data_IF_195260529797
#
_entry.id   IF_195260529797
#
_cell.length_a   1.000
_cell.length_b   1.000
_cell.length_c   1.000
_cell.angle_alpha   90.00
_cell.angle_beta   90.00
_cell.angle_gamma   90.00
#
_symmetry.space_group_name_H-M   'P 1'
#
loop_
_entity.id
_entity.type
_entity.pdbx_description
1 polymer ?
#
# COMPACT_ATOMS: atom_id res chain seq x y z
N UNK A 1 -28.89 8.40 -19.23
CA UNK A 1 -28.49 6.67 -18.52
C UNK A 1 -29.77 5.77 -19.00
N UNK A 2 -29.87 5.04 -19.99
CA UNK A 2 -30.50 4.28 -20.49
C UNK A 2 -30.82 2.56 -19.70
N UNK A 3 -31.37 1.85 -19.60
CA UNK A 3 -31.32 0.58 -18.87
C UNK A 3 -30.02 -0.52 -18.95
N UNK A 4 -30.13 -0.32 -20.43
CA UNK A 4 -29.32 -1.16 -21.33
C UNK A 4 -27.32 -0.71 -20.53
N UNK A 5 -27.32 0.99 -20.57
CA UNK A 5 -26.34 1.34 -20.31
C UNK A 5 -25.94 0.73 -18.44
N UNK A 6 -26.91 0.47 -17.60
CA UNK A 6 -26.72 -0.43 -16.37
C UNK A 6 -26.28 -1.59 -16.69
N UNK A 7 -27.54 -2.84 -17.16
CA UNK A 7 -26.80 -3.60 -17.74
C UNK A 7 -25.25 -3.69 -18.06
N UNK A 8 -25.17 -3.23 -19.43
CA UNK A 8 -23.16 -3.22 -19.57
C UNK A 8 -22.68 -2.69 -18.44
N UNK A 9 -22.88 -1.97 -17.54
CA UNK A 9 -21.73 -1.45 -16.14
C UNK A 9 -21.78 -2.65 -15.48
N UNK A 10 -23.01 -3.37 -14.78
CA UNK A 10 -22.55 -4.58 -14.58
C UNK A 10 -22.01 -5.74 -14.77
N UNK A 11 -22.13 -6.44 -16.10
CA UNK A 11 -20.97 -6.99 -17.20
C UNK A 11 -19.98 -6.52 -16.41
N UNK A 12 -19.83 -5.05 -17.08
CA UNK A 12 -18.24 -4.94 -17.27
C UNK A 12 -17.36 -4.77 -16.38
N UNK A 13 -18.34 -4.28 -14.85
CA UNK A 13 -18.01 -4.59 -13.34
C UNK A 13 -17.72 -6.32 -13.23
N UNK A 14 -18.45 -7.57 -13.46
CA UNK A 14 -17.58 -8.46 -13.13
C UNK A 14 -16.80 -8.95 -13.97
N UNK A 15 -16.49 -8.71 -15.44
CA UNK A 15 -15.77 -8.95 -16.03
C UNK A 15 -14.34 -8.48 -15.76
N UNK A 16 -14.20 -7.22 -15.51
CA UNK A 16 -13.04 -6.44 -15.01
C UNK A 16 -12.52 -7.06 -13.66
N UNK A 17 -13.25 -7.53 -12.71
CA UNK A 17 -12.98 -8.35 -12.01
C UNK A 17 -12.37 -9.24 -11.71
N UNK A 18 -12.93 -10.23 -12.96
CA UNK A 18 -11.93 -11.62 -12.68
C UNK A 18 -10.53 -11.38 -13.92
N UNK A 19 -10.53 -10.20 -14.44
CA UNK A 19 -9.45 -9.84 -15.29
C UNK A 19 -8.19 -8.89 -14.08
N UNK A 20 -8.54 -8.66 -13.26
CA UNK A 20 -7.83 -7.78 -12.29
C UNK A 20 -7.26 -9.16 -11.69
N UNK A 21 -7.95 -10.34 -11.35
CA UNK A 21 -7.68 -11.31 -10.40
C UNK A 21 -6.34 -11.37 -11.11
N UNK A 22 -6.89 -12.35 -12.43
CA UNK A 22 -5.88 -13.03 -13.89
C UNK A 22 -4.47 -12.18 -13.56
N UNK A 23 -4.79 -10.86 -13.49
CA UNK A 23 -3.15 -10.29 -13.02
C UNK A 23 -2.15 -10.71 -11.87
N UNK A 24 -2.68 -11.23 -11.17
CA UNK A 24 -2.41 -12.57 -9.27
C UNK A 24 -0.80 -11.22 -9.22
N UNK A 25 -1.53 -10.15 -9.16
CA UNK A 25 -0.56 -8.77 -9.14
C UNK A 25 -1.00 -7.93 -7.69
N UNK A 26 -0.80 -8.01 -6.62
CA UNK A 26 -1.55 -7.42 -4.93
C UNK A 26 -1.43 -5.65 -5.87
N UNK A 27 -0.74 -5.07 -6.34
CA UNK A 27 -0.68 -3.63 -6.64
C UNK A 27 -1.93 -3.28 -7.99
N UNK A 28 -2.22 -4.26 -8.72
CA UNK A 28 -3.30 -4.07 -9.99
C UNK A 28 -4.74 -4.29 -8.79
N UNK A 29 -4.78 -5.32 -7.68
CA UNK A 29 -5.81 -4.99 -6.88
C UNK A 29 -6.23 -3.67 -6.64
N UNK A 30 -4.97 -3.36 -5.82
CA UNK A 30 -5.39 -2.11 -4.92
C UNK A 30 -6.04 -1.41 -5.54
N UNK A 31 -4.98 -0.98 -6.74
CA UNK A 31 -5.32 0.04 -7.77
C UNK A 31 -6.72 -0.24 -8.21
N UNK A 32 -7.14 -1.44 -9.07
CA UNK A 32 -8.57 -1.78 -9.27
C UNK A 32 -9.95 -0.87 -8.11
N UNK A 33 -9.07 -1.43 -6.62
CA UNK A 33 -10.19 -1.86 -6.08
C UNK A 33 -10.55 0.09 -5.08
N UNK A 34 -9.02 0.74 -5.42
CA UNK A 34 -9.06 2.55 -5.35
C UNK A 34 -10.13 2.92 -6.84
N UNK A 35 -9.65 2.46 -8.09
CA UNK A 35 -10.55 3.41 -8.90
C UNK A 35 -12.09 2.68 -9.24
N UNK A 36 -12.56 1.81 -8.78
CA UNK A 36 -13.87 1.32 -8.84
C UNK A 36 -14.53 2.63 -6.89
N UNK A 37 -13.59 2.87 -6.62
CA UNK A 37 -14.14 3.45 -5.05
C UNK A 37 -14.44 4.76 -5.59
N UNK A 38 -13.36 5.28 -6.37
CA UNK A 38 -13.12 6.82 -6.38
C UNK A 38 -14.41 7.15 -7.74
N UNK A 39 -14.80 5.79 -8.62
CA UNK A 39 -16.14 6.22 -9.37
C UNK A 39 -17.37 6.26 -8.99
N UNK A 40 -17.40 4.85 -7.77
CA UNK A 40 -18.40 5.30 -6.92
C UNK A 40 -18.57 6.71 -6.00
N UNK A 41 -17.30 7.04 -5.91
CA UNK A 41 -17.38 8.62 -4.56
C UNK A 41 -17.95 9.40 -5.80
N UNK A 42 -17.82 9.58 -6.60
CA UNK A 42 -18.26 10.93 -7.73
C UNK A 42 -19.90 10.59 -8.05
N UNK A 43 -20.06 9.30 -8.02
CA UNK A 43 -21.50 9.48 -8.61
C UNK A 43 -22.20 9.84 -6.66
N UNK A 44 -21.57 9.22 -6.19
CA UNK A 44 -22.32 9.53 -4.82
C UNK A 44 -22.55 11.07 -4.06
N UNK A 45 -21.41 11.66 -4.47
CA UNK A 45 -21.59 13.17 -4.79
C UNK A 45 -22.61 14.04 -5.08
N UNK A 46 -23.69 13.33 -6.09
CA UNK A 46 -24.72 13.69 -6.44
C UNK A 46 -25.74 13.56 -6.20
N UNK A 47 -25.92 11.97 -5.68
CA UNK A 47 -26.97 11.58 -5.08
C UNK A 47 -27.60 12.01 -4.00
N UNK A 48 -29.43 11.59 -3.38
CA UNK A 48 -29.63 12.39 -2.60
C UNK A 48 -29.29 12.11 -0.74
N UNK A 49 -29.92 12.32 -0.16
CA UNK A 49 -29.26 11.88 1.22
C UNK A 49 -29.93 10.29 1.60
N UNK A 50 -30.87 10.02 1.67
CA UNK A 50 -31.72 8.86 1.42
C UNK A 50 -30.94 7.66 0.49
N UNK A 51 -30.09 7.69 -0.43
CA UNK A 51 -29.41 7.13 -0.95
C UNK A 51 -28.10 6.49 -0.56
N UNK A 52 -27.29 7.86 -0.07
CA UNK A 52 -26.51 7.37 0.54
C UNK A 52 -26.39 6.57 1.95
N UNK A 53 -27.82 6.53 3.00
CA UNK A 53 -28.06 6.30 3.75
C UNK A 53 -28.24 4.62 3.42
N UNK A 54 -29.03 4.09 2.50
CA UNK A 54 -29.11 3.21 2.57
C UNK A 54 -27.72 2.46 2.10
N UNK A 55 -26.72 3.10 1.30
CA UNK A 55 -25.34 2.94 1.12
C UNK A 55 -24.85 2.71 2.46
N UNK A 56 -24.81 3.05 3.76
CA UNK A 56 -24.44 3.18 4.58
C UNK A 56 -24.77 1.90 5.06
N UNK A 57 -25.92 1.10 5.46
CA UNK A 57 -26.59 0.13 5.98
C UNK A 57 -26.24 -0.84 5.31
N UNK A 58 -26.05 -0.80 3.94
CA UNK A 58 -25.65 -1.64 3.01
C UNK A 58 -24.02 -2.52 3.21
N UNK A 59 -23.20 -1.10 3.99
CA UNK A 59 -21.83 -1.25 4.07
C UNK A 59 -21.62 -1.94 5.94
N UNK A 60 -22.58 -1.63 6.32
CA UNK A 60 -23.09 -2.00 8.04
C UNK A 60 -22.26 -0.99 8.84
N UNK A 61 -22.19 0.12 8.40
CA UNK A 61 -21.88 1.91 9.03
C UNK A 61 -22.42 1.92 9.73
N UNK A 62 -22.90 2.81 11.28
CA UNK A 62 -23.78 3.00 12.11
C UNK A 62 -23.63 4.49 12.13
N UNK A 63 -25.25 5.15 11.93
CA UNK A 63 -25.54 5.99 11.68
C UNK A 63 -26.55 6.50 12.45
N UNK A 64 -26.38 7.97 13.08
CA UNK A 64 -28.06 8.21 13.57
C UNK A 64 -28.07 9.76 13.31
N UNK A 65 -29.25 10.02 12.70
CA UNK A 65 -29.28 11.26 12.39
C UNK A 65 -28.50 12.40 11.72
N UNK A 66 -27.68 11.55 10.31
CA UNK A 66 -26.51 11.90 9.85
C UNK A 66 -25.36 11.65 9.92
N UNK A 67 -25.38 11.60 11.95
CA UNK A 67 -23.99 11.14 12.19
C UNK A 67 -23.68 9.71 12.12
N UNK A 68 -21.91 9.73 12.05
CA UNK A 68 -21.44 8.21 11.94
C UNK A 68 -20.81 7.58 13.00
N UNK A 69 -21.01 6.85 13.90
CA UNK A 69 -20.24 6.35 14.98
C UNK A 69 -18.51 6.42 14.86
N UNK A 70 -18.42 6.67 15.97
CA UNK A 70 -16.80 6.82 15.98
C UNK A 70 -16.12 5.74 15.58
N UNK A 71 -16.75 4.22 16.39
CA UNK A 71 -15.72 3.19 15.92
C UNK A 71 -15.78 3.14 14.39
N UNK A 72 -16.92 3.27 13.47
CA UNK A 72 -16.95 3.17 12.05
C UNK A 72 -16.19 4.61 10.99
N UNK A 73 -16.45 5.52 11.84
CA UNK A 73 -15.33 6.40 11.59
C UNK A 73 -13.74 5.97 11.48
N UNK A 74 -13.22 5.70 12.89
CA UNK A 74 -11.87 5.77 12.82
C UNK A 74 -11.13 4.22 11.78
N UNK A 75 -12.64 3.56 12.00
CA UNK A 75 -12.19 2.56 10.82
C UNK A 75 -11.84 2.64 9.03
N UNK A 76 -12.46 3.68 8.81
CA UNK A 76 -13.11 4.12 7.22
C UNK A 76 -12.23 5.27 6.60
N UNK A 77 -11.78 6.33 8.07
CA UNK A 77 -11.25 8.20 8.05
C UNK A 77 -9.66 7.93 7.59
N UNK A 78 -9.49 8.81 6.37
CA UNK A 78 -8.09 8.46 5.76
C UNK A 78 -7.23 9.41 7.10
N UNK A 79 -6.78 8.73 7.80
CA UNK A 79 -6.04 9.55 8.94
C UNK A 79 -4.81 10.22 9.10
N UNK A 80 -4.31 9.68 7.46
CA UNK A 80 -2.90 10.29 7.26
C UNK A 80 -3.12 11.60 7.15
N UNK A 81 -4.23 12.33 6.59
CA UNK A 81 -4.66 13.92 6.42
C UNK A 81 -5.05 14.15 7.69
N UNK A 82 -4.67 15.24 8.86
CA UNK A 82 -5.07 16.07 10.06
C UNK A 82 -6.43 16.46 9.83
N UNK A 83 -7.35 16.69 8.86
CA UNK A 83 -8.52 17.10 8.61
C UNK A 83 -9.61 15.60 9.35
N UNK A 84 -8.78 14.31 9.23
CA UNK A 84 -9.35 13.08 9.41
C UNK A 84 -8.97 13.02 10.47
N UNK A 85 -8.24 12.95 11.61
CA UNK A 85 -7.89 12.93 12.66
C UNK A 85 -9.30 13.12 13.54
N UNK A 86 -9.71 12.06 14.68
CA UNK A 86 -10.45 12.31 15.33
C UNK A 86 -10.48 13.46 16.60
N UNK A 87 -9.28 13.99 16.95
CA UNK A 87 -9.16 14.82 17.49
C UNK A 87 -9.17 16.23 17.22
N UNK A 88 -9.45 15.96 16.07
CA UNK A 88 -9.86 17.34 15.39
C UNK A 88 -11.32 17.61 15.06
N UNK A 89 -11.71 16.53 15.68
CA UNK A 89 -13.66 16.59 15.12
C UNK A 89 -14.42 16.80 16.33
N UNK A 90 -16.09 17.18 16.07
CA UNK A 90 -16.72 17.41 17.03
C UNK A 90 -17.47 15.92 17.29
N UNK A 91 -17.15 15.39 18.25
CA UNK A 91 -17.79 14.02 18.84
C UNK A 91 -18.69 14.35 20.02
N UNK A 92 -19.69 13.79 20.08
CA UNK A 92 -21.00 13.85 20.97
C UNK A 92 -21.92 12.60 21.19
N UNK A 93 -22.21 12.18 22.37
CA UNK A 93 -22.30 11.06 22.37
C UNK A 93 -21.95 9.65 21.64
N UNK A 94 -20.66 9.81 21.07
CA UNK A 94 -20.34 8.20 20.26
C UNK A 94 -20.25 8.96 18.74
N UNK A 95 -21.16 9.88 18.61
CA UNK A 95 -21.46 10.25 17.32
C UNK A 95 -20.49 11.29 16.44
N UNK A 96 -20.20 11.67 14.99
CA UNK A 96 -19.63 12.79 14.53
C UNK A 96 -20.67 13.15 13.82
N UNK A 97 -20.75 14.58 13.69
CA UNK A 97 -21.56 15.37 12.39
C UNK A 97 -20.62 15.46 11.06
N UNK A 98 -20.89 14.73 10.14
CA UNK A 98 -20.31 14.99 9.12
C UNK A 98 -21.28 15.36 8.08
N UNK A 99 -20.34 16.08 7.08
CA UNK A 99 -21.03 16.53 5.67
C UNK A 99 -21.30 15.31 5.00
N UNK A 100 -22.23 15.23 3.58
CA UNK A 100 -22.54 14.81 2.55
C UNK A 100 -21.40 14.33 2.19
N UNK A 101 -19.85 15.08 1.98
CA UNK A 101 -18.68 14.78 0.98
C UNK A 101 -17.83 13.93 2.12
N UNK A 102 -17.70 14.14 2.92
CA UNK A 102 -17.15 13.80 4.25
C UNK A 102 -17.78 12.32 4.49
N UNK A 103 -19.33 11.87 4.31
CA UNK A 103 -19.95 10.68 4.15
C UNK A 103 -19.23 9.66 3.10
N UNK A 104 -19.23 10.46 2.08
CA UNK A 104 -18.99 9.67 0.25
C UNK A 104 -17.89 9.38 0.71
N UNK A 105 -16.70 10.02 1.39
CA UNK A 105 -15.25 9.74 2.07
C UNK A 105 -14.90 8.73 2.38
N UNK A 106 -15.91 8.64 3.49
CA UNK A 106 -15.52 7.08 4.52
C UNK A 106 -16.01 6.11 3.49
N UNK A 107 -17.22 6.35 2.74
CA UNK A 107 -17.69 5.05 2.13
C UNK A 107 -16.72 4.95 1.07
N UNK A 108 -15.85 5.84 0.09
CA UNK A 108 -15.21 5.61 -0.93
C UNK A 108 -13.90 4.60 0.30
N UNK A 109 -13.35 4.92 1.10
CA UNK A 109 -12.57 3.95 2.23
C UNK A 109 -13.25 2.44 1.99
N UNK A 110 -14.47 2.70 2.19
CA UNK A 110 -15.18 1.20 2.95
C UNK A 110 -15.26 0.24 1.28
N UNK A 111 -16.07 1.00 0.45
CA UNK A 111 -16.14 0.26 -1.11
C UNK A 111 -14.62 -0.38 -1.26
N UNK A 112 -13.39 0.60 -1.61
CA UNK A 112 -12.29 0.22 -2.00
C UNK A 112 -11.56 -1.33 -0.82
N UNK A 113 -11.60 -1.03 0.66
CA UNK A 113 -11.70 -2.04 1.53
C UNK A 113 -12.44 -3.61 1.04
N UNK A 114 -13.40 -2.79 0.79
CA UNK A 114 -14.44 -4.66 0.38
C UNK A 114 -14.07 -5.22 -1.19
N UNK A 115 -13.98 -4.00 -1.64
CA UNK A 115 -13.42 -4.83 -3.53
C UNK A 115 -12.32 -5.50 -3.31
N UNK A 116 -11.54 -4.88 -2.57
CA UNK A 116 -10.12 -5.44 -2.41
C UNK A 116 -10.34 -6.72 -1.42
N UNK A 117 -10.46 -7.29 -0.54
CA UNK A 117 -10.86 -8.54 0.13
C UNK A 117 -11.26 -9.40 -0.46
N UNK A 118 -12.46 -8.90 -1.39
CA UNK A 118 -13.21 -9.80 -2.25
C UNK A 118 -12.40 -9.96 -3.55
N UNK A 119 -11.60 -9.70 -3.98
CA UNK A 119 -10.60 -10.01 -4.76
C UNK A 119 -9.78 -10.52 -4.41
N UNK A 120 -9.18 -10.83 -3.37
CA UNK A 120 -7.76 -11.09 -2.56
C UNK A 120 -7.86 -12.77 -2.38
N UNK A 121 -9.58 -13.22 -2.74
CA UNK A 121 -9.92 -14.40 -2.08
C UNK A 121 -10.42 -14.96 -3.25
N UNK A 122 -10.61 -14.10 -4.22
CA UNK A 122 -10.94 -15.41 -5.73
C UNK A 122 -9.78 -15.62 -6.68
N UNK A 123 -10.60 -16.74 -7.55
CA UNK A 123 -9.59 -16.95 -8.09
C UNK A 123 -9.75 -16.85 -9.58
N UNK A 124 -9.32 -16.23 -10.72
CA UNK A 124 -10.15 -16.33 -11.95
C UNK A 124 -9.86 -17.47 -12.67
N UNK A 125 -11.22 -17.52 -13.17
CA UNK A 125 -11.47 -18.35 -14.14
C UNK A 125 -10.61 -18.92 -14.64
N UNK A 126 -10.36 -19.80 -15.66
CA UNK A 126 -9.17 -20.67 -16.72
C UNK A 126 -9.68 -20.15 -17.95
N UNK A 127 -10.99 -19.52 -17.95
CA UNK A 127 -11.23 -18.62 -19.71
C UNK A 127 -10.68 -17.22 -19.65
N UNK A 128 -10.86 -16.71 -18.43
CA UNK A 128 -10.25 -15.27 -18.59
C UNK A 128 -8.93 -15.55 -19.10
N UNK A 129 -7.83 -16.44 -18.76
CA UNK A 129 -6.43 -16.01 -18.82
C UNK A 129 -6.22 -16.84 -19.77
N UNK A 130 -7.79 -17.57 -20.55
CA UNK A 130 -6.86 -18.10 -22.06
C UNK A 130 -7.65 -17.03 -23.09
N UNK A 131 -8.44 -15.97 -22.82
CA UNK A 131 -8.95 -15.17 -23.37
C UNK A 131 -8.11 -13.83 -23.68
N UNK A 132 -7.21 -13.43 -22.59
CA UNK A 132 -7.03 -12.01 -22.32
C UNK A 132 -6.04 -12.54 -21.76
N UNK A 133 -4.91 -13.45 -22.13
CA UNK A 133 -3.65 -13.55 -21.22
C UNK A 133 -2.62 -13.05 -21.97
N UNK A 134 -3.05 -12.90 -23.43
CA UNK A 134 -1.53 -12.14 -23.93
C UNK A 134 -1.83 -10.30 -23.85
N UNK A 135 -3.16 -9.96 -23.82
CA UNK A 135 -3.23 -8.78 -23.07
C UNK A 135 -2.68 -8.52 -21.38
N UNK A 136 -2.93 -9.58 -20.66
CA UNK A 136 -2.54 -9.11 -19.84
C UNK A 136 -1.28 -9.58 -19.07
N UNK A 137 -0.70 -10.49 -20.04
CA UNK A 137 1.00 -10.60 -19.84
C UNK A 137 1.91 -9.69 -20.74
N UNK A 138 1.40 -8.32 -22.17
CA UNK A 138 1.56 -7.21 -22.51
C UNK A 138 1.63 -6.23 -21.12
N UNK A 139 0.22 -6.25 -20.41
CA UNK A 139 0.17 -5.09 -19.15
C UNK A 139 0.83 -4.95 -18.65
N UNK A 140 1.47 -6.93 -17.80
CA UNK A 140 1.96 -7.21 -17.17
C UNK A 140 3.78 -6.44 -17.12
N UNK A 141 4.17 -6.97 -18.46
CA UNK A 141 5.21 -6.18 -19.02
C UNK A 141 5.58 -4.53 -18.77
N UNK A 142 4.50 -3.96 -19.10
CA UNK A 142 4.53 -2.42 -19.00
C UNK A 142 4.21 -2.02 -17.44
N UNK A 143 3.72 -2.94 -16.45
CA UNK A 143 3.65 -2.66 -15.15
C UNK A 143 4.88 -3.05 -13.98
N UNK A 144 5.42 -4.16 -14.74
CA UNK A 144 6.82 -4.18 -14.28
C UNK A 144 7.66 -3.05 -14.98
N UNK A 145 7.46 -2.70 -16.17
CA UNK A 145 8.80 -1.78 -16.41
C UNK A 145 8.64 -0.14 -15.51
N UNK A 146 7.31 0.11 -15.03
CA UNK A 146 6.85 0.98 -14.06
C UNK A 146 7.73 0.27 -12.79
N UNK A 147 8.49 -0.48 -12.41
CA UNK A 147 8.99 -1.39 -11.19
C UNK A 147 10.49 -1.18 -12.29
N UNK A 148 10.57 -1.56 -13.53
CA UNK A 148 11.88 -1.30 -13.47
C UNK A 148 12.38 -0.30 -14.37
N UNK A 149 12.06 1.14 -13.35
CA UNK A 149 13.64 1.61 -13.45
C UNK A 149 14.94 1.24 -12.94
N UNK A 150 15.19 0.45 -13.16
CA UNK A 150 16.57 0.08 -13.64
C UNK A 150 17.27 0.87 -14.07
N UNK A 151 17.45 2.00 -13.42
CA UNK A 151 18.79 3.28 -13.54
C UNK A 151 19.38 2.38 -12.56
N UNK A 152 21.10 2.53 -12.97
CA UNK A 152 21.85 1.70 -11.61
C UNK A 152 21.38 2.10 -9.78
N UNK A 153 21.10 1.48 -9.42
CA UNK A 153 20.93 1.85 -8.05
C UNK A 153 22.62 2.37 -7.31
N UNK A 154 22.79 3.22 -7.86
CA UNK A 154 24.13 3.83 -7.09
C UNK A 154 23.49 4.03 -5.77
N UNK A 155 24.28 3.50 -5.13
CA UNK A 155 24.35 3.59 -3.44
C UNK A 155 24.56 5.02 -3.00
N UNK A 156 24.93 6.40 -4.03
CA UNK A 156 24.64 7.71 -3.66
C UNK A 156 22.87 8.05 -3.55
N UNK A 157 22.96 7.86 -4.10
CA UNK A 157 21.00 7.96 -4.27
C UNK A 157 20.10 7.33 -2.60
N UNK A 158 20.88 6.34 -1.98
CA UNK A 158 20.40 6.27 -0.88
C UNK A 158 19.83 7.05 0.16
N UNK A 159 19.33 6.79 1.22
CA UNK A 159 18.96 7.77 2.48
C UNK A 159 19.85 7.83 4.00
N UNK A 160 20.28 8.74 4.28
CA UNK A 160 21.84 8.61 5.04
C UNK A 160 21.67 7.93 5.78
N UNK A 161 20.37 7.03 6.66
CA UNK A 161 19.88 6.24 7.29
C UNK A 161 20.36 4.56 7.06
N UNK A 162 20.12 4.46 5.54
CA UNK A 162 20.24 2.96 5.06
C UNK A 162 21.90 3.34 4.50
N UNK A 163 22.53 4.26 4.12
CA UNK A 163 23.98 4.32 4.08
C UNK A 163 25.11 4.54 4.52
N UNK A 164 24.55 5.04 6.31
CA UNK A 164 25.41 4.09 7.49
C UNK A 164 25.11 2.98 7.35
N UNK A 165 24.45 2.40 7.64
CA UNK A 165 23.99 0.79 7.46
C UNK A 165 24.91 0.30 6.57
N UNK A 166 24.75 0.49 5.81
CA UNK A 166 25.87 -0.20 4.40
C UNK A 166 27.45 0.10 4.83
N UNK A 167 27.57 1.33 4.92
CA UNK A 167 29.03 1.68 5.44
C UNK A 167 29.68 0.92 6.63
N UNK A 168 28.95 0.60 7.83
CA UNK A 168 29.17 0.19 9.23
C UNK A 168 29.20 -1.52 8.43
N UNK A 169 28.73 -2.31 7.96
CA UNK A 169 28.90 -3.57 7.02
C UNK A 169 29.78 -3.71 6.65
N UNK A 170 30.58 -2.84 5.58
CA UNK A 170 31.48 -2.66 4.36
C UNK A 170 32.44 -2.65 5.72
N UNK A 171 32.71 -1.56 6.64
CA UNK A 171 33.68 -1.78 7.57
C UNK A 171 33.81 -2.69 8.62
N UNK A 172 33.18 -3.73 8.32
CA UNK A 172 33.57 -4.71 9.99
C UNK A 172 32.70 -4.63 10.59
N UNK A 173 32.02 -3.38 10.61
CA UNK A 173 31.12 -3.23 12.46
C UNK A 173 30.38 -3.91 12.50
N UNK A 174 29.83 -4.36 13.59
CA UNK A 174 28.28 -5.39 14.02
C UNK A 174 27.24 -4.38 13.98
N UNK A 175 26.43 -4.51 13.09
CA UNK A 175 25.06 -3.84 12.61
C UNK A 175 24.11 -4.84 13.76
N UNK A 176 22.91 -3.64 14.19
CA UNK A 176 21.96 -4.18 14.99
C UNK A 176 21.03 -4.40 14.55
N UNK A 177 20.29 -5.92 14.94
CA UNK A 177 19.31 -7.09 14.01
C UNK A 177 18.36 -5.63 12.97
N UNK A 178 17.54 -4.73 14.37
CA UNK A 178 17.06 -3.70 13.72
C UNK A 178 17.34 -3.07 12.67
N UNK A 179 18.39 -2.65 12.25
CA UNK A 179 19.37 -2.22 11.02
C UNK A 179 19.30 -2.71 10.07
N UNK A 180 19.73 -3.93 10.30
CA UNK A 180 19.56 -5.44 9.32
C UNK A 180 18.74 -5.66 8.53
N UNK A 181 17.38 -5.35 9.23
CA UNK A 181 15.82 -5.58 9.08
C UNK A 181 15.19 -4.47 8.26
N UNK A 182 15.89 -3.35 9.03
CA UNK A 182 15.25 -1.42 8.21
C UNK A 182 16.38 -1.89 6.59
N UNK A 183 17.42 -2.50 6.18
CA UNK A 183 18.38 -2.47 5.04
C UNK A 183 17.52 -2.83 4.17
N UNK A 184 16.96 -4.65 4.62
CA UNK A 184 16.90 -6.06 3.90
C UNK A 184 15.26 -5.10 3.40
N UNK A 185 14.51 -5.13 4.18
CA UNK A 185 12.86 -4.16 3.72
C UNK A 185 12.88 -2.71 2.74
N UNK A 186 13.84 -1.93 2.91
CA UNK A 186 14.40 -0.89 1.99
C UNK A 186 14.74 -1.32 0.70
N UNK A 187 15.67 -2.76 0.97
CA UNK A 187 15.97 -2.73 -0.54
C UNK A 187 15.18 -3.95 -1.16
N UNK A 188 14.43 -4.51 -0.43
CA UNK A 188 12.90 -5.28 -1.49
C UNK A 188 12.27 -4.33 -1.69
N UNK A 189 12.25 -3.20 -0.97
CA UNK A 189 10.73 -1.64 -1.11
C UNK A 189 11.35 -1.04 -2.49
N UNK A 190 12.58 -1.13 -3.07
CA UNK A 190 13.38 -0.37 -4.09
C UNK A 190 13.72 -1.61 -5.34
N UNK A 191 13.11 -3.14 -5.01
CA UNK A 191 13.49 -3.60 -6.10
C UNK A 191 14.79 -4.46 -6.29
N UNK A 192 15.70 -4.35 -5.08
CA UNK A 192 16.79 -5.24 -5.35
C UNK A 192 16.89 -6.46 -4.97
N UNK A 193 17.15 -7.60 -6.02
CA UNK A 193 17.45 -8.72 -5.80
C UNK A 193 18.20 -9.52 -4.68
N UNK A 194 17.38 -10.20 -3.94
CA UNK A 194 17.72 -11.20 -3.67
C UNK A 194 19.32 -11.38 -2.71
N UNK A 195 20.05 -11.92 -4.27
CA UNK A 195 21.78 -12.08 -4.82
C UNK A 195 22.47 -10.83 -4.23
N UNK A 196 21.40 -9.92 -4.67
CA UNK A 196 22.34 -8.16 -4.56
C UNK A 196 22.46 -8.06 -3.23
N UNK A 197 21.21 -8.34 -2.49
CA UNK A 197 20.58 -7.72 -1.11
C UNK A 197 21.66 -9.21 -0.16
N UNK A 198 21.77 -10.32 -0.02
CA UNK A 198 22.75 -11.08 0.53
C UNK A 198 24.07 -11.24 -0.01
N UNK A 199 24.69 -10.06 -0.90
CA UNK A 199 26.06 -9.96 -1.29
C UNK A 199 26.41 -8.88 -0.26
N UNK A 200 25.72 -7.89 -0.20
CA UNK A 200 25.97 -6.66 1.16
C UNK A 200 26.35 -7.45 2.32
N UNK A 201 25.75 -8.29 2.95
CA UNK A 201 25.76 -9.19 4.38
C UNK A 201 27.25 -9.87 4.07
N UNK A 202 28.14 -10.17 3.02
CA UNK A 202 29.55 -10.91 3.10
C UNK A 202 30.24 -10.59 3.22
N UNK A 203 30.34 -9.07 3.65
CA UNK A 203 31.80 -8.37 4.69
C UNK A 203 31.07 -8.28 6.29
N UNK A 204 30.29 -8.65 6.30
CA UNK A 204 29.83 -8.90 8.21
C UNK A 204 30.38 -9.60 9.01
N UNK A 205 31.20 -8.99 10.16
CA UNK A 205 32.13 -10.08 10.97
C UNK A 205 31.58 -11.16 11.67
N UNK A 206 30.31 -10.92 11.77
CA UNK A 206 29.78 -12.37 11.87
C UNK A 206 28.57 -13.21 10.91
N UNK A 207 28.61 -12.85 9.35
CA UNK A 207 27.95 -13.36 8.20
C UNK A 207 28.02 -14.91 8.14
N UNK A 208 27.05 -15.10 8.42
CA UNK A 208 26.17 -16.78 8.14
C UNK A 208 25.41 -16.79 7.13
N UNK A 209 25.40 -17.18 5.75
CA UNK A 209 24.95 -17.07 4.63
C UNK A 209 23.43 -17.62 4.83
N UNK A 210 23.49 -19.27 5.50
CA UNK A 210 22.30 -19.33 5.85
C UNK A 210 20.99 -18.79 6.64
N UNK A 211 21.82 -18.24 7.68
CA UNK A 211 20.96 -17.25 8.48
C UNK A 211 20.57 -15.88 7.77
N UNK A 212 21.10 -15.39 7.00
CA UNK A 212 21.22 -13.77 6.48
C UNK A 212 20.12 -14.28 5.08
N UNK A 213 20.22 -15.59 4.58
CA UNK A 213 19.33 -15.84 3.66
C UNK A 213 17.74 -16.00 4.22
N UNK A 214 17.76 -16.88 5.25
CA UNK A 214 16.18 -16.75 5.78
C UNK A 214 15.31 -15.79 6.34
N UNK A 215 16.70 -14.96 7.03
CA UNK A 215 16.26 -13.50 7.28
C UNK A 215 15.82 -13.15 6.18
N UNK A 216 16.29 -13.23 4.55
CA UNK A 216 16.14 -12.45 3.68
C UNK A 216 14.46 -12.84 3.06
N UNK A 217 14.53 -14.07 3.37
CA UNK A 217 12.93 -15.10 2.99
C UNK A 217 11.77 -14.18 3.72
N UNK A 218 12.53 -14.60 5.01
CA UNK A 218 11.07 -14.16 5.92
C UNK A 218 10.62 -12.63 5.97
N UNK A 219 11.56 -11.52 5.57
CA UNK A 219 11.54 -10.19 5.59
C UNK A 219 10.42 -9.89 4.22
N UNK A 220 11.16 -10.55 3.06
CA UNK A 220 10.34 -10.24 1.94
C UNK A 220 9.11 -11.40 1.52
N UNK A 221 8.65 -12.14 2.73
CA UNK A 221 7.71 -12.81 2.31
C UNK A 221 7.76 -14.05 1.41
N UNK A 222 8.71 -14.57 1.10
CA UNK A 222 8.84 -16.14 0.18
C UNK A 222 8.72 -17.13 1.46
N UNK A 223 9.08 -16.96 2.58
CA UNK A 223 8.70 -18.10 3.74
C UNK A 223 7.65 -17.43 4.65
N UNK A 224 7.32 -16.37 5.11
CA UNK A 224 6.53 -16.10 5.75
C UNK A 224 5.24 -15.34 4.43
N UNK A 225 4.24 -15.14 5.33
CA UNK A 225 3.03 -14.90 4.44
C UNK A 225 2.44 -13.01 4.29
N UNK A 226 3.60 -12.31 4.81
CA UNK A 226 4.01 -10.77 5.17
C UNK A 226 5.37 -10.41 4.49
N UNK A 227 4.67 -9.52 3.33
CA UNK A 227 6.02 -8.52 3.12
C UNK A 227 6.29 -7.15 3.92
N UNK A 228 7.61 -7.70 4.75
CA UNK A 228 7.69 -5.78 5.40
C UNK A 228 8.33 -5.02 4.69
N UNK A 229 7.49 -3.79 5.66
CA UNK A 229 8.21 -2.56 4.76
C UNK A 229 9.26 -2.02 5.67
N UNK A 230 9.92 -0.87 4.82
CA UNK A 230 11.26 -0.72 5.87
C UNK A 230 10.38 0.62 7.14
N UNK A 231 10.82 0.77 8.28
CA UNK A 231 10.63 1.16 9.67
C UNK A 231 10.44 2.99 9.27
N UNK A 232 9.40 3.86 9.63
CA UNK A 232 9.50 5.12 9.54
C UNK A 232 10.83 6.09 10.15
N UNK A 233 10.77 6.85 9.43
CA UNK A 233 12.29 7.69 9.54
C UNK A 233 12.05 7.98 10.89
N UNK A 234 10.83 8.40 11.83
CA UNK A 234 10.94 8.70 12.97
C UNK A 234 11.54 7.29 13.97
N UNK A 235 11.06 6.51 13.94
CA UNK A 235 11.36 5.10 14.00
C UNK A 235 12.61 4.39 13.93
N UNK A 236 13.09 4.99 12.83
CA UNK A 236 14.70 4.62 12.52
C UNK A 236 15.94 5.57 13.28
N UNK A 237 15.20 6.74 13.60
CA UNK A 237 15.64 7.93 14.73
C UNK A 237 15.91 7.36 15.88
N UNK A 238 15.10 7.00 16.47
CA UNK A 238 14.93 6.19 17.48
C UNK A 238 15.94 4.62 17.67
N UNK A 239 16.44 4.52 17.18
CA UNK A 239 17.18 3.32 17.04
C UNK A 239 18.79 3.81 16.59
N UNK A 240 19.13 5.24 16.74
CA UNK A 240 20.29 5.83 16.46
C UNK A 240 20.83 5.43 15.26
N UNK A 241 20.36 5.17 14.27
CA UNK A 241 21.46 5.24 12.97
C UNK A 241 20.98 5.68 12.18
N UNK A 242 20.15 6.82 12.22
CA UNK A 242 19.60 8.35 11.24
C UNK A 242 20.42 9.26 11.21
N UNK A 243 20.73 9.43 10.39
CA UNK A 243 22.37 10.80 10.27
C UNK A 243 21.38 11.97 9.41
N UNK A 244 20.56 12.21 9.65
CA UNK A 244 19.74 13.30 8.93
C UNK A 244 20.20 14.09 8.04
N UNK A 245 20.09 14.50 6.46
CA UNK A 245 20.81 15.29 5.59
C UNK A 245 19.68 16.52 5.54
N UNK A 246 19.84 17.65 5.02
CA UNK A 246 18.68 18.48 4.42
C UNK A 246 17.66 18.13 3.60
N UNK A 247 18.25 17.07 2.74
CA UNK A 247 17.47 16.54 1.81
C UNK A 247 16.03 15.25 2.26
N UNK A 248 15.89 15.91 3.99
CA UNK A 248 15.23 14.70 4.75
C UNK A 248 14.49 15.53 5.46
N UNK A 249 14.16 17.16 5.23
CA UNK A 249 13.32 17.69 5.69
C UNK A 249 11.87 17.47 4.53
N UNK A 250 10.76 17.02 5.46
CA UNK A 250 9.69 16.58 5.04
C UNK A 250 9.22 15.57 4.42
N UNK A 251 10.62 14.69 4.88
CA UNK A 251 10.46 13.23 4.15
C UNK A 251 10.22 12.45 5.47
N UNK A 252 8.78 11.65 5.69
CA UNK A 252 8.74 10.48 6.52
C UNK A 252 8.75 9.31 6.64
N UNK A 253 9.62 8.81 5.70
CA UNK A 253 9.83 7.88 5.19
C UNK A 253 11.20 7.10 4.58
N UNK A 254 11.76 6.44 4.49
CA UNK A 254 13.20 6.03 3.68
C UNK A 254 12.76 6.03 2.10
N UNK A 255 12.09 5.18 2.00
CA UNK A 255 11.48 5.40 0.39
C UNK A 255 11.42 6.82 -0.10
N UNK A 256 10.67 7.50 0.78
CA UNK A 256 10.52 8.65 0.29
C UNK A 256 11.64 9.29 -0.36
N UNK A 257 12.45 9.08 0.83
CA UNK A 257 13.86 10.03 0.01
C UNK A 257 14.42 9.44 -0.76
N UNK A 258 14.65 8.23 -1.05
CA UNK A 258 14.85 7.50 -2.18
C UNK A 258 14.03 7.87 -3.51
N UNK A 259 13.11 8.18 -3.26
CA UNK A 259 11.85 8.63 -4.27
C UNK A 259 12.21 10.17 -5.19
N UNK A 260 12.46 11.10 -4.09
CA UNK A 260 13.00 12.08 -4.32
C UNK A 260 14.25 12.80 -4.73
N UNK A 261 14.52 11.73 -4.47
CA UNK A 261 16.50 11.91 -4.96
C UNK A 261 16.51 11.72 -6.15
N UNK A 262 15.55 10.58 -6.84
CA UNK A 262 15.65 9.91 -8.24
C UNK A 262 14.55 10.75 -8.49
#
# INVERSE_FOLDING_TARGET
>A
VNEVDFEMEIYSYAIARMIAVAFENDYVLRRYALAEAKGAYEKMREENEETIFEILKEFKIEQADGKIHFSDYLRYAPTWDAKWKLVNRELSNGYLKLNKHEIARILQEAISKKIYHELSYMLAPPEVKKIFGDEINSLKNKISFKKEFKKEKNISDFPPCISSVISSINSGKNVPHVARFTLVAFLNEIGMDEKEILALFSKSPDFNEEKALYQIHHITGKISSTVYVAPKCSTIRTWGFCFPDEKCRGVFHPFMYYRRKK
#
